data_IF_956153448813
#
_entry.id   IF_956153448813
#
_cell.length_a   1.000
_cell.length_b   1.000
_cell.length_c   1.000
_cell.angle_alpha   90.00
_cell.angle_beta   90.00
_cell.angle_gamma   90.00
#
_symmetry.space_group_name_H-M   'P 1'
#
loop_
_entity.id
_entity.type
_entity.pdbx_description
1 polymer ?
#
# COMPACT_ATOMS: atom_id res chain seq x y z
N UNK A 1 -20.94 -9.94 -13.49
CA UNK A 1 -21.66 -8.64 -12.78
C UNK A 1 -21.86 -8.60 -10.80
N UNK A 2 -21.89 -9.89 -9.93
CA UNK A 2 -22.33 -9.80 -8.64
C UNK A 2 -21.01 -10.08 -8.43
N UNK A 3 -19.51 -10.72 -8.65
CA UNK A 3 -18.69 -10.85 -8.38
C UNK A 3 -17.72 -9.68 -8.67
N UNK A 4 -18.33 -8.68 -9.17
CA UNK A 4 -17.00 -7.38 -9.85
C UNK A 4 -17.58 -6.17 -8.44
N UNK A 5 -19.14 -6.52 -8.81
CA UNK A 5 -20.06 -6.06 -6.99
C UNK A 5 -19.24 -5.71 -5.58
N UNK A 6 -18.62 -7.27 -5.75
CA UNK A 6 -18.26 -7.15 -4.00
C UNK A 6 -16.74 -6.76 -4.38
N UNK A 7 -16.22 -7.03 -5.69
CA UNK A 7 -14.61 -6.00 -5.45
C UNK A 7 -14.36 -4.84 -4.74
N UNK A 8 -15.97 -3.94 -5.10
CA UNK A 8 -15.52 -2.11 -4.38
C UNK A 8 -16.65 -2.46 -3.13
N UNK A 9 -17.04 -3.69 -2.69
CA UNK A 9 -18.05 -3.47 -1.15
C UNK A 9 -17.20 -3.04 0.16
N UNK A 10 -17.48 -2.19 0.96
CA UNK A 10 -16.53 -1.82 1.72
C UNK A 10 -14.98 -1.51 1.95
N UNK A 11 -14.73 -1.09 0.54
CA UNK A 11 -13.64 -0.31 0.01
C UNK A 11 -13.19 0.85 0.75
N UNK A 12 -13.95 1.96 1.09
CA UNK A 12 -13.64 2.84 2.17
C UNK A 12 -13.53 2.53 3.05
N UNK A 13 -13.99 1.60 3.94
CA UNK A 13 -13.71 1.11 5.71
C UNK A 13 -12.20 0.46 5.06
N UNK A 14 -12.07 -0.36 4.59
CA UNK A 14 -10.98 -1.06 4.33
C UNK A 14 -9.70 -0.35 4.02
N UNK A 15 -9.50 0.67 3.23
CA UNK A 15 -8.40 1.55 2.66
C UNK A 15 -8.46 2.52 3.82
N UNK A 16 -9.30 3.22 4.76
CA UNK A 16 -9.04 3.58 5.68
C UNK A 16 -8.55 3.31 6.65
N UNK A 17 -8.50 2.02 7.43
CA UNK A 17 -7.79 0.68 8.37
C UNK A 17 -6.46 0.90 7.95
N UNK A 18 -5.98 0.65 6.40
CA UNK A 18 -4.63 0.44 5.98
C UNK A 18 -4.01 1.79 5.90
N UNK A 19 -4.76 2.87 5.61
CA UNK A 19 -4.09 4.31 6.12
C UNK A 19 -3.81 4.76 7.25
N UNK A 20 -4.73 4.24 8.23
CA UNK A 20 -4.85 4.85 9.64
C UNK A 20 -3.66 4.04 10.55
N UNK A 21 -3.40 2.81 9.98
CA UNK A 21 -1.86 1.90 10.86
C UNK A 21 -1.14 2.18 9.50
N UNK A 22 -0.83 2.60 8.25
CA UNK A 22 0.39 3.11 7.95
C UNK A 22 0.49 4.79 8.39
N UNK A 23 -0.08 5.51 8.78
CA UNK A 23 0.13 6.80 9.35
C UNK A 23 0.99 6.52 11.13
N UNK A 24 -0.14 5.86 11.61
CA UNK A 24 0.09 5.38 12.69
C UNK A 24 1.74 4.60 13.09
N UNK A 25 2.29 3.96 12.05
CA UNK A 25 3.32 3.39 12.34
C UNK A 25 4.64 4.42 11.87
N UNK A 26 4.04 5.80 11.05
CA UNK A 26 5.08 6.47 11.05
C UNK A 26 5.29 7.76 11.79
N UNK A 27 3.99 7.80 12.76
CA UNK A 27 3.85 8.37 13.75
C UNK A 27 4.79 7.80 15.47
N UNK A 28 4.74 6.44 15.28
CA UNK A 28 6.14 5.92 15.99
C UNK A 28 7.29 6.02 16.10
N UNK A 29 7.77 6.35 14.53
CA UNK A 29 9.28 5.91 14.15
C UNK A 29 9.30 7.43 13.84
N UNK A 30 8.71 8.39 14.20
CA UNK A 30 9.22 9.56 13.97
C UNK A 30 9.03 10.73 15.29
N UNK A 31 9.15 9.46 16.56
CA UNK A 31 9.70 9.90 17.94
C UNK A 31 10.92 10.22 18.14
N UNK A 32 11.30 11.06 18.65
CA UNK A 32 12.83 11.51 19.28
C UNK A 32 12.63 10.40 20.65
N UNK A 33 11.93 10.54 21.16
CA UNK A 33 11.90 9.62 22.53
C UNK A 33 10.41 9.05 22.93
N UNK A 34 10.29 7.79 23.80
CA UNK A 34 9.01 7.20 23.81
C UNK A 34 8.42 7.27 25.11
N UNK A 35 10.19 8.26 26.30
CA UNK A 35 10.02 8.09 27.59
C UNK A 35 8.47 8.29 28.38
N UNK A 36 8.04 7.58 28.86
CA UNK A 36 6.43 8.11 29.39
C UNK A 36 5.64 8.50 28.50
N UNK A 37 5.48 8.01 27.81
CA UNK A 37 4.37 7.49 26.56
C UNK A 37 3.45 6.74 26.80
N UNK A 38 2.22 6.61 27.19
CA UNK A 38 1.37 6.06 26.96
C UNK A 38 1.01 5.65 25.82
N UNK A 39 0.52 4.49 25.54
CA UNK A 39 0.41 3.74 24.38
C UNK A 39 -0.92 3.97 23.65
N UNK A 40 -1.36 3.73 24.48
CA UNK A 40 -3.53 3.74 23.92
C UNK A 40 -3.60 5.31 23.71
N UNK A 41 -3.28 6.34 24.71
CA UNK A 41 -3.31 7.92 24.38
C UNK A 41 -3.16 8.03 23.37
N UNK A 42 -1.22 7.86 23.20
CA UNK A 42 -0.71 8.63 21.78
C UNK A 42 -1.60 7.87 20.33
N UNK A 43 -1.77 6.80 20.66
CA UNK A 43 -2.86 5.93 19.06
C UNK A 43 -4.01 6.86 19.21
N UNK A 44 -4.48 7.01 20.13
CA UNK A 44 -6.12 7.62 20.23
C UNK A 44 -5.65 9.42 19.62
N UNK A 45 -4.79 9.55 20.01
CA UNK A 45 -4.42 11.24 19.65
C UNK A 45 -3.89 11.69 18.52
N UNK A 46 -3.12 10.31 17.95
CA UNK A 46 -2.90 10.53 16.41
C UNK A 46 -3.71 10.26 15.58
N UNK A 47 -4.67 9.26 15.92
CA UNK A 47 -6.09 8.97 14.84
C UNK A 47 -7.05 10.16 15.16
N UNK A 48 -7.30 11.02 16.17
CA UNK A 48 -7.82 11.69 16.39
C UNK A 48 -7.62 13.04 15.06
N UNK A 49 -5.99 13.31 15.26
CA UNK A 49 -5.53 14.53 14.44
C UNK A 49 -5.59 14.29 12.83
N UNK A 50 -5.72 12.67 12.87
CA UNK A 50 -6.12 12.63 10.80
C UNK A 50 -7.47 12.77 10.85
N UNK A 51 -8.84 13.15 11.57
CA UNK A 51 -9.82 12.81 11.78
C UNK A 51 -10.85 11.33 11.75
N UNK A 52 -9.96 10.16 11.90
CA UNK A 52 -10.14 8.61 12.20
C UNK A 52 -11.74 8.76 12.68
N UNK A 53 -12.90 8.52 12.39
CA UNK A 53 -13.98 8.12 13.34
C UNK A 53 -14.17 7.42 14.16
N UNK A 54 -14.77 7.37 14.94
CA UNK A 54 -14.68 6.08 16.50
C UNK A 54 -14.71 4.38 15.78
N UNK A 55 -15.87 4.61 14.71
CA UNK A 55 -16.17 3.24 14.86
C UNK A 55 -15.08 2.63 13.81
N UNK A 56 -13.84 2.82 13.05
CA UNK A 56 -13.04 2.74 12.56
C UNK A 56 -11.39 2.39 13.15
N UNK A 57 -11.20 1.37 13.88
CA UNK A 57 -9.70 2.01 14.02
C UNK A 57 -8.37 1.40 13.29
N UNK A 58 -7.35 1.41 13.39
CA UNK A 58 -6.40 1.21 12.33
C UNK A 58 -6.34 -0.42 12.60
N UNK A 59 -6.06 -1.28 11.09
CA UNK A 59 -6.02 -2.38 10.86
C UNK A 59 -4.89 -2.96 12.20
N UNK A 60 -3.78 -2.63 12.57
CA UNK A 60 -3.30 -3.01 13.95
C UNK A 60 -2.98 -1.78 14.89
N UNK A 61 -3.55 -2.07 15.81
CA UNK A 61 -3.63 -0.83 17.00
C UNK A 61 -1.85 -1.89 17.51
N UNK A 62 -1.73 -0.23 18.24
CA UNK A 62 -0.10 -0.14 18.69
C UNK A 62 0.53 -1.59 19.44
N UNK A 63 -0.63 -1.95 20.04
CA UNK A 63 -0.47 -3.43 21.10
C UNK A 63 0.11 -4.43 20.25
N UNK A 64 -0.01 -4.73 19.28
CA UNK A 64 -0.13 -5.84 18.40
C UNK A 64 0.36 -5.80 17.22
N UNK A 65 0.69 -4.89 16.99
CA UNK A 65 1.32 -4.27 15.60
C UNK A 65 2.77 -4.74 15.49
N UNK A 66 2.85 -6.32 15.18
CA UNK A 66 4.40 -7.17 14.98
C UNK A 66 4.92 -6.20 14.03
N UNK A 67 4.37 -6.25 13.04
CA UNK A 67 4.97 -5.67 11.42
C UNK A 67 5.89 -4.45 11.61
N UNK A 68 6.06 -3.49 12.41
CA UNK A 68 6.44 -2.27 12.67
C UNK A 68 7.48 -2.64 13.51
N UNK A 69 7.12 -3.40 14.60
CA UNK A 69 8.07 -3.54 15.89
C UNK A 69 8.95 -4.63 15.87
N UNK A 70 8.64 -5.21 15.51
CA UNK A 70 9.22 -7.06 14.95
C UNK A 70 9.85 -7.85 14.01
N UNK A 71 9.43 -7.01 13.04
CA UNK A 71 9.58 -7.18 11.42
C UNK A 71 9.86 -5.98 10.04
N UNK A 72 10.60 -6.07 9.55
CA UNK A 72 11.58 -5.24 8.48
C UNK A 72 10.49 -3.85 8.21
N UNK A 73 9.28 -4.01 8.56
CA UNK A 73 8.26 -2.64 8.38
C UNK A 73 8.21 -1.45 9.44
N UNK A 74 9.40 -1.05 10.20
CA UNK A 74 9.25 -0.09 10.76
C UNK A 74 9.54 1.69 9.95
N UNK A 75 8.33 2.53 9.78
CA UNK A 75 8.41 3.31 9.31
C UNK A 75 7.96 3.06 7.84
N UNK A 76 8.07 1.64 7.57
CA UNK A 76 7.74 0.93 5.90
C UNK A 76 6.39 0.20 5.54
N UNK A 77 5.16 0.28 6.57
CA UNK A 77 3.68 -0.26 6.54
C UNK A 77 2.85 0.24 5.00
N UNK A 78 3.31 1.57 4.87
CA UNK A 78 2.55 2.36 3.65
C UNK A 78 3.39 1.51 2.43
N UNK A 79 4.10 0.47 2.54
CA UNK A 79 4.36 -0.47 1.24
C UNK A 79 3.85 -1.29 1.13
N UNK A 80 2.55 -1.93 1.70
CA UNK A 80 1.63 -1.95 0.84
C UNK A 80 0.87 -1.98 -0.25
N UNK A 81 0.30 -0.43 0.09
CA UNK A 81 -0.41 0.30 -0.53
C UNK A 81 0.73 0.83 -1.84
N UNK A 82 1.68 1.35 -1.39
CA UNK A 82 2.24 1.36 -2.54
C UNK A 82 2.78 0.82 -3.93
N UNK A 83 2.86 -1.20 -3.25
CA UNK A 83 3.52 -2.14 -3.93
C UNK A 83 1.91 -2.20 -4.81
N UNK A 84 0.65 -2.05 -4.00
CA UNK A 84 -0.52 -2.25 -4.65
C UNK A 84 -0.59 -1.31 -5.53
N UNK A 85 -0.48 0.15 -5.66
CA UNK A 85 -0.22 1.00 -6.91
C UNK A 85 0.40 0.55 -8.24
N UNK A 86 1.50 0.01 -7.89
CA UNK A 86 2.54 -0.64 -8.81
C UNK A 86 2.19 -1.84 -9.62
N UNK A 87 1.41 -2.90 -8.88
CA UNK A 87 0.32 -3.63 -9.06
C UNK A 87 -0.59 -3.54 -9.68
N UNK A 88 -1.80 -2.58 -9.73
CA UNK A 88 -2.31 -2.43 -10.65
C UNK A 88 -2.36 -1.50 -11.65
N UNK A 89 -1.09 -0.72 -12.18
CA UNK A 89 -1.13 0.15 -13.10
C UNK A 89 -0.19 -0.94 -13.65
N UNK A 90 0.49 -2.01 -13.58
CA UNK A 90 1.36 -2.82 -14.09
C UNK A 90 0.51 -3.47 -14.94
N UNK A 91 -0.83 -4.07 -14.29
CA UNK A 91 -1.81 -4.99 -14.73
C UNK A 91 -2.88 -4.10 -15.87
N UNK A 92 -2.80 -2.68 -15.67
CA UNK A 92 -4.01 -2.27 -16.79
C UNK A 92 -2.29 -2.02 -18.17
N UNK A 93 -1.74 -1.99 -18.42
CA UNK A 93 -0.78 -2.14 -19.59
C UNK A 93 -0.97 -3.66 -20.04
N UNK A 94 -1.20 -4.39 -19.29
CA UNK A 94 -1.73 -6.18 -19.77
C UNK A 94 -3.05 -6.19 -20.28
N UNK A 95 -4.00 -4.99 -19.56
CA UNK A 95 -5.04 -5.12 -20.64
C UNK A 95 -5.49 -3.82 -21.53
N UNK A 96 -4.19 -3.45 -21.79
CA UNK A 96 -4.38 -2.32 -22.81
C UNK A 96 -3.86 -2.96 -23.96
N UNK A 97 -2.67 -3.84 -23.69
CA UNK A 97 -2.28 -5.08 -24.75
C UNK A 97 -2.91 -6.18 -25.04
N UNK A 98 -3.59 -6.47 -24.24
CA UNK A 98 -4.23 -8.11 -24.22
C UNK A 98 -3.71 -8.31 -22.98
N UNK A 99 -4.32 -9.35 -22.08
CA UNK A 99 -3.93 -10.44 -21.23
C UNK A 99 -2.97 -11.00 -21.02
N UNK A 100 -3.16 -11.77 -22.82
CA UNK A 100 -2.03 -12.87 -22.63
C UNK A 100 -1.08 -12.70 -23.69
N UNK A 101 -1.08 -11.04 -24.12
CA UNK A 101 0.15 -10.97 -25.29
C UNK A 101 1.34 -10.99 -24.55
N UNK A 102 2.42 -11.73 -25.70
CA UNK A 102 3.16 -12.62 -24.92
C UNK A 102 4.56 -11.35 -24.72
N UNK A 103 4.39 -10.58 -25.60
CA UNK A 103 5.42 -8.94 -25.68
C UNK A 103 5.67 -8.45 -24.31
N UNK A 104 3.92 -8.10 -24.18
CA UNK A 104 3.73 -7.13 -22.37
C UNK A 104 4.08 -8.70 -21.58
N UNK A 105 3.91 -9.85 -21.36
CA UNK A 105 4.29 -10.91 -20.19
C UNK A 105 6.14 -10.62 -20.06
N UNK A 106 6.73 -10.98 -21.73
CA UNK A 106 8.22 -10.82 -21.66
C UNK A 106 8.74 -9.75 -21.21
N UNK A 107 8.35 -8.44 -21.25
CA UNK A 107 8.67 -7.36 -20.86
C UNK A 107 8.66 -7.37 -19.52
N UNK A 108 7.43 -7.65 -18.91
CA UNK A 108 7.47 -8.18 -17.41
C UNK A 108 8.61 -8.89 -17.12
N UNK A 109 9.09 -9.87 -17.37
CA UNK A 109 9.04 -10.76 -16.89
C UNK A 109 11.10 -10.54 -17.03
N UNK A 110 11.17 -10.03 -18.01
CA UNK A 110 12.85 -9.58 -18.19
C UNK A 110 13.00 -8.37 -17.20
N UNK A 111 12.14 -7.41 -17.32
CA UNK A 111 12.82 -6.35 -16.77
C UNK A 111 12.09 -6.21 -15.22
N UNK A 112 11.18 -7.27 -14.61
CA UNK A 112 11.03 -7.08 -13.21
C UNK A 112 11.33 -8.21 -12.67
N UNK A 113 10.37 -9.21 -12.92
CA UNK A 113 10.95 -10.50 -12.60
C UNK A 113 12.34 -11.37 -12.12
N UNK A 114 13.00 -11.25 -13.46
CA UNK A 114 14.59 -11.62 -13.45
C UNK A 114 15.27 -11.08 -12.81
N UNK A 115 14.77 -9.61 -12.73
CA UNK A 115 16.23 -8.43 -12.11
C UNK A 115 15.99 -8.51 -10.45
N UNK A 116 14.75 -8.73 -10.09
CA UNK A 116 14.39 -8.54 -8.87
C UNK A 116 15.20 -7.02 -8.08
N UNK A 117 16.22 -6.94 -7.35
CA UNK A 117 16.64 -6.04 -6.47
C UNK A 117 18.08 -5.85 -7.34
N UNK A 118 18.45 -6.10 -8.29
CA UNK A 118 19.52 -5.87 -9.11
C UNK A 118 20.16 -4.29 -9.38
N UNK A 119 18.64 -4.09 -9.49
CA UNK A 119 19.06 -2.40 -10.29
C UNK A 119 17.63 -1.46 -9.57
N UNK A 120 17.68 -0.33 -9.37
CA UNK A 120 16.53 0.47 -8.93
C UNK A 120 15.56 0.11 -9.54
N UNK A 121 14.48 -0.39 -8.31
CA UNK A 121 13.12 -0.30 -9.16
C UNK A 121 12.58 0.81 -9.50
N UNK A 122 12.58 1.82 -9.25
CA UNK A 122 12.05 2.43 -10.70
C UNK A 122 12.41 2.56 -11.68
N UNK A 123 13.72 2.67 -12.07
CA UNK A 123 14.41 2.51 -13.13
C UNK A 123 13.75 1.03 -13.90
N UNK A 124 13.49 -0.04 -13.42
CA UNK A 124 13.40 -1.09 -13.75
C UNK A 124 11.61 -1.18 -14.23
N UNK A 125 10.91 -0.51 -13.51
CA UNK A 125 9.97 -0.53 -13.57
C UNK A 125 9.12 0.38 -14.99
N UNK A 126 9.96 1.72 -14.96
CA UNK A 126 9.84 2.48 -16.13
C UNK A 126 10.41 1.71 -17.71
N UNK A 127 11.53 0.28 -17.55
CA UNK A 127 11.88 0.21 -18.61
C UNK A 127 10.52 -0.96 -18.69
N UNK A 128 9.75 -1.34 -18.00
CA UNK A 128 8.42 -2.13 -18.23
C UNK A 128 7.31 -1.68 -18.66
N UNK A 129 7.00 -0.46 -17.88
CA UNK A 129 5.45 0.05 -17.98
C UNK A 129 5.93 1.15 -19.01
N UNK A 130 7.08 1.96 -19.46
CA UNK A 130 7.12 2.91 -20.16
C UNK A 130 6.95 4.44 -19.50
N UNK A 131 6.60 4.55 -18.21
CA UNK A 131 6.06 5.90 -17.35
C UNK A 131 6.73 5.43 -15.82
N UNK A 132 5.89 6.37 -15.57
CA UNK A 132 6.21 6.28 -13.75
C UNK A 132 4.89 6.12 -13.95
N UNK A 133 4.71 5.27 -12.06
CA UNK A 133 3.09 4.08 -11.78
C UNK A 133 2.32 5.50 -11.72
N UNK A 134 1.15 5.12 -11.78
CA UNK A 134 0.01 6.09 -11.72
C UNK A 134 -0.98 5.39 -10.66
N UNK A 135 -1.17 6.04 -9.39
CA UNK A 135 -2.52 5.63 -8.48
C UNK A 135 -3.84 5.15 -9.09
N UNK A 136 -4.03 5.63 -10.44
CA UNK A 136 -5.26 6.08 -10.37
C UNK A 136 -6.02 4.23 -10.85
N UNK A 137 -5.60 3.39 -11.71
CA UNK A 137 -5.88 1.83 -11.48
C UNK A 137 -5.79 1.14 -10.55
N UNK A 138 -5.32 1.53 -9.17
CA UNK A 138 -5.28 1.33 -8.02
C UNK A 138 -7.01 1.83 -7.31
N UNK A 139 -6.75 3.61 -7.53
CA UNK A 139 -8.28 4.18 -7.04
C UNK A 139 -9.41 3.44 -7.35
N UNK A 140 -9.67 3.17 -8.75
CA UNK A 140 -10.65 2.77 -9.95
C UNK A 140 -10.93 1.11 -9.12
N UNK A 141 -9.83 0.78 -8.74
CA UNK A 141 -9.71 -0.62 -8.89
C UNK A 141 -10.50 -0.80 -7.40
N UNK A 142 -10.27 -0.32 -6.59
CA UNK A 142 -11.06 0.32 -5.46
C UNK A 142 -12.57 0.98 -5.28
N UNK A 143 -12.82 1.63 -6.25
CA UNK A 143 -14.27 2.06 -6.30
C UNK A 143 -14.19 3.46 -5.56
N UNK A 144 -13.10 4.07 -5.11
CA UNK A 144 -12.96 5.31 -5.01
C UNK A 144 -12.61 6.16 -6.01
#
# INVERSE_FOLDING_TARGET
>A
AKIQQTATFNQGFMTTELVAASILDMNWHDLTSVEGIDVNTFEKEQMAKIGLIEEIIPRYRTTYFNHIFNSGYSAGYYSYLWAEVLDKDAFDLFKEKGIFDPETAKAFRKNILEKGGSDDPMKLYKQFRGAEPNPEAMIKGRGL
#
